data_IF_679910188382
#
_entry.id   IF_679910188382
#
_cell.length_a   1.000
_cell.length_b   1.000
_cell.length_c   1.000
_cell.angle_alpha   90.00
_cell.angle_beta   90.00
_cell.angle_gamma   90.00
#
_symmetry.space_group_name_H-M   'P 1'
#
loop_
_entity.id
_entity.type
_entity.pdbx_description
1 polymer ?
#
# COMPACT_ATOMS: atom_id res chain seq x y z
N UNK A 1 34.51 5.15 -22.17
CA UNK A 1 33.78 4.83 -21.75
C UNK A 1 32.40 5.85 -21.38
N UNK A 2 31.88 6.26 -22.17
CA UNK A 2 30.48 7.31 -22.10
C UNK A 2 29.87 7.37 -20.87
N UNK A 3 29.81 7.71 -19.16
CA UNK A 3 28.75 7.46 -18.15
C UNK A 3 27.84 8.39 -18.69
N UNK A 4 26.80 7.67 -19.06
CA UNK A 4 25.16 8.06 -19.34
C UNK A 4 24.77 8.54 -17.94
N UNK A 5 24.65 9.86 -18.07
CA UNK A 5 23.81 10.22 -16.80
C UNK A 5 22.12 10.11 -16.97
N UNK A 6 21.87 9.95 -15.55
CA UNK A 6 20.09 9.16 -15.52
C UNK A 6 19.91 10.13 -16.13
N UNK A 7 19.46 11.69 -15.99
CA UNK A 7 18.65 12.22 -16.87
C UNK A 7 18.67 12.23 -18.44
N UNK A 8 19.49 11.53 -18.52
CA UNK A 8 19.31 10.91 -20.75
C UNK A 8 18.66 10.45 -20.72
N UNK A 9 17.79 9.24 -19.54
CA UNK A 9 16.89 8.30 -19.77
C UNK A 9 15.76 9.06 -20.50
N UNK A 10 15.39 8.58 -21.38
CA UNK A 10 14.12 8.90 -22.35
C UNK A 10 13.17 8.77 -21.33
N UNK A 11 12.00 9.71 -21.03
CA UNK A 11 10.85 9.43 -20.50
C UNK A 11 10.00 8.59 -21.60
N UNK A 12 9.77 7.18 -20.97
CA UNK A 12 8.91 6.56 -21.54
C UNK A 12 7.69 7.03 -21.65
N UNK A 13 7.34 7.68 -21.74
CA UNK A 13 5.47 7.92 -22.27
C UNK A 13 4.67 6.43 -22.53
N UNK A 14 4.56 5.83 -21.72
CA UNK A 14 3.97 4.38 -21.65
C UNK A 14 2.44 4.96 -22.51
N UNK A 15 2.28 4.19 -23.07
CA UNK A 15 1.00 4.39 -23.89
C UNK A 15 0.60 2.84 -23.13
N UNK A 16 -0.88 3.27 -22.45
CA UNK A 16 -1.07 2.80 -21.69
C UNK A 16 -2.18 1.43 -22.85
N UNK A 17 -1.38 0.00 -22.23
CA UNK A 17 -1.83 -1.21 -22.90
C UNK A 17 -3.56 -1.62 -22.11
N UNK A 18 -4.32 -1.39 -22.82
CA UNK A 18 -5.87 -2.13 -21.91
C UNK A 18 -5.74 -2.61 -20.87
N UNK A 19 -6.31 -2.74 -19.95
CA UNK A 19 -6.46 -4.03 -18.86
C UNK A 19 -5.24 -4.11 -17.78
N UNK A 20 -4.67 -3.05 -16.96
CA UNK A 20 -3.85 -2.92 -16.09
C UNK A 20 -4.74 -2.22 -14.89
N UNK A 21 -4.31 -2.41 -13.63
CA UNK A 21 -5.34 -2.01 -12.78
C UNK A 21 -4.61 -1.04 -11.94
N UNK A 22 -3.65 -0.15 -12.66
CA UNK A 22 -3.36 1.18 -12.16
C UNK A 22 -4.43 2.41 -12.86
N UNK A 23 -5.20 1.94 -14.05
CA UNK A 23 -6.06 2.16 -15.04
C UNK A 23 -7.52 3.14 -14.38
N UNK A 24 -7.62 3.39 -13.25
CA UNK A 24 -8.64 3.49 -12.04
C UNK A 24 -8.35 5.03 -11.00
N UNK A 25 -7.00 4.91 -10.90
CA UNK A 25 -6.68 6.29 -10.31
C UNK A 25 -5.67 7.03 -10.30
N UNK A 26 -5.72 8.53 -11.33
CA UNK A 26 -4.46 8.51 -11.93
C UNK A 26 -3.21 9.42 -11.46
N UNK A 27 -3.59 9.37 -9.63
CA UNK A 27 -2.65 9.92 -8.99
C UNK A 27 -3.41 10.04 -7.36
N UNK A 28 -2.64 9.12 -6.06
CA UNK A 28 -3.08 9.69 -4.55
C UNK A 28 -3.32 11.05 -4.76
N UNK A 29 -3.21 12.17 -5.47
CA UNK A 29 -3.26 13.76 -4.90
C UNK A 29 -4.98 14.39 -5.48
N UNK A 30 -5.22 15.15 -4.89
CA UNK A 30 -7.17 15.71 -4.90
C UNK A 30 -6.49 16.88 -4.74
N UNK A 31 -7.77 17.95 -5.10
CA UNK A 31 -7.82 19.03 -5.28
C UNK A 31 -8.16 19.31 -3.22
N UNK A 32 -8.10 20.21 -2.89
CA UNK A 32 -8.48 20.93 -1.46
C UNK A 32 -8.54 22.45 -1.48
N UNK A 33 -9.40 22.89 -0.84
CA UNK A 33 -8.97 24.00 -0.27
C UNK A 33 -8.73 24.66 1.06
N UNK A 34 -8.07 25.59 1.25
CA UNK A 34 -7.06 25.56 2.98
C UNK A 34 -7.14 27.29 3.00
N UNK A 35 -7.74 27.78 3.47
CA UNK A 35 -8.19 29.43 4.14
C UNK A 35 -8.10 29.91 2.61
N UNK A 36 -9.30 29.28 1.68
CA UNK A 36 -9.97 29.80 0.48
C UNK A 36 -8.80 29.83 -0.45
N UNK A 37 -7.99 28.80 -0.39
CA UNK A 37 -6.89 28.68 -1.50
C UNK A 37 -6.66 27.26 -2.11
N UNK A 38 -6.97 27.02 -3.30
CA UNK A 38 -6.64 26.14 -3.50
C UNK A 38 -5.82 25.75 -3.42
N UNK A 39 -5.15 24.11 -2.93
CA UNK A 39 -4.01 23.22 -2.91
C UNK A 39 -3.89 22.09 -3.45
N UNK A 40 -3.31 21.42 -3.72
CA UNK A 40 -3.14 19.65 -4.25
C UNK A 40 -2.25 19.24 -2.90
N UNK A 41 -3.35 18.11 -2.21
CA UNK A 41 -3.03 17.42 -1.33
C UNK A 41 -2.37 16.19 -1.77
N UNK A 42 -2.03 14.80 -1.01
CA UNK A 42 -1.65 13.60 -1.22
C UNK A 42 -2.44 12.63 -0.17
N UNK A 43 -3.58 12.21 -0.92
CA UNK A 43 -4.17 11.43 0.56
C UNK A 43 -3.58 9.67 0.25
N UNK A 44 -3.47 9.30 1.61
CA UNK A 44 -2.64 8.08 1.15
C UNK A 44 -4.16 7.25 2.03
N UNK A 45 -4.07 5.87 1.07
CA UNK A 45 -5.34 5.47 1.71
C UNK A 45 -4.49 4.61 3.13
N UNK A 46 -5.71 4.90 4.29
CA UNK A 46 -5.90 4.55 5.33
C UNK A 46 -4.86 5.36 6.29
N UNK A 47 -4.43 6.54 5.59
CA UNK A 47 -3.43 7.51 6.55
C UNK A 47 -4.63 8.51 7.32
N UNK A 48 -4.23 8.64 8.54
CA UNK A 48 -5.23 9.69 9.17
C UNK A 48 -4.76 11.40 9.51
N UNK A 49 -3.36 10.82 8.72
CA UNK A 49 -2.41 12.35 8.07
C UNK A 49 -1.70 12.18 6.93
N UNK A 50 -1.82 13.27 6.68
CA UNK A 50 -1.00 14.20 5.44
C UNK A 50 0.43 14.39 5.22
N UNK A 51 1.24 13.89 4.40
CA UNK A 51 2.59 14.60 4.22
C UNK A 51 2.77 15.83 3.34
N UNK A 52 2.85 16.74 3.41
CA UNK A 52 3.84 17.93 2.79
C UNK A 52 4.39 18.68 2.43
N UNK A 53 5.31 19.28 1.73
CA UNK A 53 6.49 19.87 1.74
C UNK A 53 6.51 20.91 2.72
N UNK A 54 7.93 21.53 3.17
CA UNK A 54 7.62 22.73 3.49
C UNK A 54 7.43 23.78 2.91
N UNK A 55 8.35 23.95 1.55
CA UNK A 55 8.38 24.88 0.52
C UNK A 55 6.64 24.98 -0.37
N UNK A 56 5.94 24.12 0.16
CA UNK A 56 4.51 23.82 -0.66
C UNK A 56 3.71 24.42 0.50
N UNK A 57 4.37 23.97 1.44
CA UNK A 57 3.62 24.90 2.72
C UNK A 57 3.37 26.32 2.57
N UNK A 58 4.59 26.56 2.36
CA UNK A 58 4.90 28.53 2.33
C UNK A 58 4.20 28.90 1.23
N UNK A 59 3.30 28.11 0.37
CA UNK A 59 2.83 28.84 -0.84
C UNK A 59 1.23 28.97 -0.50
N UNK A 60 0.72 27.56 0.45
CA UNK A 60 -0.49 27.32 0.26
C UNK A 60 -0.64 27.77 1.73
N UNK A 61 -0.17 28.51 2.64
CA UNK A 61 -0.53 28.32 4.28
C UNK A 61 -0.08 29.25 5.22
N UNK A 62 0.90 30.59 4.66
CA UNK A 62 2.08 31.55 5.08
C UNK A 62 2.26 31.24 6.36
N UNK A 63 1.19 31.21 7.57
CA UNK A 63 1.48 31.23 8.74
C UNK A 63 1.54 30.35 9.33
N UNK A 64 1.84 28.69 8.91
CA UNK A 64 1.77 27.70 9.38
C UNK A 64 3.38 27.26 10.31
N UNK A 65 4.11 27.74 10.41
CA UNK A 65 5.23 27.52 10.97
C UNK A 65 5.02 28.25 12.71
N UNK A 66 4.23 29.04 12.74
CA UNK A 66 3.49 29.67 13.91
C UNK A 66 2.28 28.46 14.93
N UNK A 67 2.07 27.10 14.05
CA UNK A 67 0.72 26.42 14.67
C UNK A 67 1.57 25.32 14.13
N UNK A 68 2.75 24.88 14.53
CA UNK A 68 3.37 23.86 14.50
C UNK A 68 3.16 23.24 15.65
N UNK A 69 2.31 22.12 16.22
CA UNK A 69 2.50 20.99 17.30
C UNK A 69 3.97 20.07 17.44
N UNK A 70 4.16 19.75 18.56
CA UNK A 70 4.95 18.69 18.61
C UNK A 70 4.54 17.18 18.10
N UNK A 71 5.43 16.86 17.50
CA UNK A 71 4.43 15.13 16.62
C UNK A 71 4.90 14.19 17.94
N UNK A 72 4.74 15.01 19.15
CA UNK A 72 4.64 13.77 19.98
C UNK A 72 5.14 12.07 19.92
N UNK A 73 5.72 11.72 19.31
CA UNK A 73 6.18 10.64 18.94
C UNK A 73 5.21 9.86 17.94
N UNK A 74 4.53 10.34 17.28
CA UNK A 74 3.75 10.08 16.18
C UNK A 74 4.31 9.46 14.69
N UNK A 75 4.43 8.26 14.67
CA UNK A 75 5.59 8.03 13.59
C UNK A 75 4.81 8.41 12.40
N UNK A 76 5.20 8.83 11.01
CA UNK A 76 4.18 9.14 9.87
C UNK A 76 4.74 7.88 8.88
N UNK A 77 3.68 6.87 8.85
CA UNK A 77 3.56 5.63 7.72
C UNK A 77 3.93 5.61 6.83
N UNK A 78 3.75 6.64 6.53
CA UNK A 78 4.35 7.52 4.65
C UNK A 78 5.24 8.79 4.62
N UNK A 79 6.59 8.33 5.44
CA UNK A 79 8.05 9.14 5.38
C UNK A 79 9.06 8.09 4.89
N UNK A 80 9.41 8.51 3.34
CA UNK A 80 10.42 7.57 3.44
C UNK A 80 11.66 8.12 4.21
N UNK A 81 12.56 6.89 4.82
CA UNK A 81 13.58 7.39 5.22
C UNK A 81 14.57 8.24 5.44
N UNK A 82 14.60 8.72 4.03
CA UNK A 82 15.10 10.19 3.69
C UNK A 82 14.56 11.48 3.98
N UNK A 83 13.06 11.76 4.50
CA UNK A 83 12.35 12.81 5.09
C UNK A 83 12.37 12.64 6.45
N UNK A 84 12.82 14.09 6.79
CA UNK A 84 12.85 14.43 8.24
C UNK A 84 11.32 14.99 8.58
N UNK A 85 10.71 14.29 9.65
CA UNK A 85 9.69 14.62 9.80
C UNK A 85 9.65 16.43 10.57
N UNK A 86 9.24 17.41 10.08
CA UNK A 86 9.33 18.83 10.90
C UNK A 86 8.55 19.12 12.36
N UNK A 87 7.22 18.55 12.27
CA UNK A 87 6.23 19.08 13.32
C UNK A 87 4.80 18.15 12.22
N UNK A 88 3.78 18.69 13.41
CA UNK A 88 2.28 18.44 12.73
C UNK A 88 1.41 19.71 12.58
N UNK A 89 1.03 19.89 11.76
CA UNK A 89 0.11 20.77 11.43
C UNK A 89 -1.12 20.88 11.21
N UNK A 90 -2.16 21.71 11.82
CA UNK A 90 -3.39 21.29 11.78
C UNK A 90 -3.94 22.50 11.05
N UNK A 91 -5.04 22.31 10.15
CA UNK A 91 -5.82 23.00 9.15
C UNK A 91 -6.91 22.41 9.17
N UNK A 92 -8.31 23.45 8.53
CA UNK A 92 -9.39 23.16 8.38
C UNK A 92 -8.77 23.23 7.08
N UNK A 93 -9.90 21.85 6.33
CA UNK A 93 -9.15 21.63 5.06
C UNK A 93 -10.74 21.52 4.42
N UNK A 94 -10.93 21.76 2.89
CA UNK A 94 -12.48 21.84 2.39
C UNK A 94 -12.01 21.38 1.40
N UNK A 95 -12.65 19.97 0.96
CA UNK A 95 -12.27 19.14 -0.09
C UNK A 95 -13.53 19.28 -1.20
N UNK A 96 -13.33 20.52 -2.42
CA UNK A 96 -14.16 21.00 -3.18
C UNK A 96 -14.55 19.82 -4.01
N UNK A 97 -16.31 19.21 -3.90
CA UNK A 97 -16.67 18.59 -4.16
C UNK A 97 -17.38 19.15 -5.56
N UNK A 98 -17.43 18.56 -6.61
CA UNK A 98 -18.28 18.74 -7.59
C UNK A 98 -20.33 19.81 -7.45
N UNK A 99 -20.48 18.89 -6.51
CA UNK A 99 -21.71 19.22 -5.90
C UNK A 99 -21.70 19.83 -4.59
N UNK A 100 -21.52 21.16 -4.50
CA UNK A 100 -21.37 21.96 -3.01
C UNK A 100 -20.90 21.24 -1.71
N UNK A 101 -20.35 21.42 -1.43
CA UNK A 101 -19.79 20.98 0.22
C UNK A 101 -20.17 20.27 1.36
N UNK A 102 -19.79 19.68 1.67
CA UNK A 102 -20.20 18.40 2.54
C UNK A 102 -20.17 18.86 3.61
N UNK A 103 -21.09 19.60 4.35
CA UNK A 103 -21.67 19.19 5.38
C UNK A 103 -21.90 17.39 5.43
N UNK A 104 -22.33 16.55 6.62
CA UNK A 104 -22.46 15.76 6.68
C UNK A 104 -23.92 15.45 6.40
N UNK A 105 -24.64 15.54 5.27
CA UNK A 105 -25.67 15.48 4.29
C UNK A 105 -25.96 14.15 4.02
N UNK A 106 -27.18 13.69 3.88
CA UNK A 106 -27.46 12.63 3.16
C UNK A 106 -27.05 12.44 1.89
N UNK A 107 -26.79 13.23 0.99
CA UNK A 107 -25.63 13.10 0.04
C UNK A 107 -23.99 12.76 0.34
N UNK A 108 -23.87 12.30 1.41
CA UNK A 108 -22.36 11.79 1.60
C UNK A 108 -23.08 10.49 1.97
N UNK A 109 -23.71 9.86 2.90
CA UNK A 109 -24.31 8.58 2.77
C UNK A 109 -24.89 7.59 1.50
N UNK A 110 -25.58 8.67 0.96
CA UNK A 110 -26.07 7.83 -0.53
C UNK A 110 -25.02 7.56 -1.62
N UNK A 111 -23.74 8.70 -0.84
CA UNK A 111 -22.11 8.41 -2.21
C UNK A 111 -21.63 6.72 -1.44
N UNK A 112 -21.69 6.95 -0.16
CA UNK A 112 -20.79 5.60 0.57
C UNK A 112 -22.13 4.30 0.67
N UNK A 113 -23.15 4.55 0.50
CA UNK A 113 -24.08 3.47 -0.33
C UNK A 113 -24.10 3.23 -1.74
N UNK A 114 -23.61 4.13 -2.47
CA UNK A 114 -23.54 3.46 -4.02
C UNK A 114 -22.40 3.68 -4.06
N UNK A 115 -20.86 3.69 -3.48
CA UNK A 115 -20.09 2.75 -4.03
C UNK A 115 -19.51 1.97 -2.89
N UNK A 116 -20.18 1.34 -2.26
CA UNK A 116 -20.53 0.57 -1.15
C UNK A 116 -18.90 -0.76 -1.42
N UNK A 117 -18.94 -1.01 -2.65
CA UNK A 117 -17.97 -1.98 -3.05
C UNK A 117 -16.75 -1.69 -3.15
N UNK A 118 -16.30 -0.21 -3.04
CA UNK A 118 -15.09 0.58 -2.66
C UNK A 118 -14.44 0.30 -1.51
N UNK A 119 -15.44 -0.12 -0.08
CA UNK A 119 -14.71 -0.22 1.20
C UNK A 119 -14.92 -1.42 1.32
N UNK A 120 -14.24 -1.61 2.47
CA UNK A 120 -13.96 -2.92 2.80
C UNK A 120 -14.79 -3.09 3.87
N UNK A 121 -15.31 -4.42 4.69
CA UNK A 121 -15.80 -3.88 5.77
C UNK A 121 -15.90 -5.36 6.82
N UNK A 122 -15.98 -5.62 7.88
CA UNK A 122 -15.72 -6.28 8.86
C UNK A 122 -15.78 -8.02 8.21
N UNK A 123 -17.36 -8.11 7.33
CA UNK A 123 -17.58 -9.59 7.18
C UNK A 123 -16.82 -9.63 5.87
N UNK A 124 -16.00 -8.33 5.06
CA UNK A 124 -15.83 -8.53 3.78
C UNK A 124 -14.45 -8.07 3.58
N UNK A 125 -13.15 -8.52 4.02
CA UNK A 125 -12.45 -7.36 4.83
C UNK A 125 -11.57 -7.01 3.20
N UNK A 126 -11.51 -8.14 2.29
CA UNK A 126 -10.82 -8.46 1.13
C UNK A 126 -11.44 -7.78 -0.45
N UNK A 127 -10.94 -7.22 -1.27
CA UNK A 127 -11.59 -7.50 -2.32
C UNK A 127 -10.30 -8.18 -3.48
N UNK A 128 -11.22 -8.51 -4.25
CA UNK A 128 -10.59 -9.40 -5.33
C UNK A 128 -10.54 -8.81 -6.54
N UNK A 129 -9.24 -8.81 -7.18
CA UNK A 129 -9.30 -8.28 -8.47
C UNK A 129 -9.69 -9.07 -9.96
N UNK A 130 -10.79 -9.47 -10.69
CA UNK A 130 -10.94 -10.09 -11.42
C UNK A 130 -10.27 -9.82 -13.08
N UNK A 131 -9.82 -11.38 -13.22
CA UNK A 131 -9.31 -10.75 -15.04
C UNK A 131 -7.70 -10.28 -14.86
N UNK A 132 -6.79 -10.23 -13.60
CA UNK A 132 -5.58 -9.17 -14.14
C UNK A 132 -4.96 -10.37 -12.56
N UNK A 133 -4.65 -11.53 -13.07
CA UNK A 133 -4.15 -13.09 -11.87
C UNK A 133 -2.39 -12.72 -12.50
N UNK A 134 -2.25 -12.45 -11.43
CA UNK A 134 -0.17 -12.18 -11.72
C UNK A 134 0.49 -14.01 -11.87
N UNK A 135 1.42 -14.20 -13.00
CA UNK A 135 2.20 -14.94 -12.80
C UNK A 135 3.56 -15.26 -12.61
N UNK A 136 3.83 -15.96 -10.92
CA UNK A 136 5.12 -16.01 -10.32
C UNK A 136 5.95 -16.98 -11.24
N UNK A 137 6.94 -15.92 -12.28
CA UNK A 137 7.97 -16.65 -13.23
C UNK A 137 9.30 -17.36 -11.93
N UNK A 138 9.43 -18.29 -12.37
CA UNK A 138 10.74 -19.29 -11.58
C UNK A 138 11.79 -18.88 -12.52
N UNK A 139 12.64 -18.99 -12.26
CA UNK A 139 13.99 -19.36 -13.32
C UNK A 139 14.68 -20.69 -13.05
N UNK A 140 13.99 -21.90 -12.54
CA UNK A 140 13.70 -22.98 -12.24
C UNK A 140 12.74 -23.93 -13.12
N UNK A 141 13.25 -24.84 -13.35
CA UNK A 141 12.02 -25.82 -14.38
C UNK A 141 11.71 -26.79 -13.43
N UNK A 142 10.48 -27.48 -13.36
CA UNK A 142 10.37 -28.67 -12.81
C UNK A 142 11.05 -29.44 -12.43
N UNK A 143 10.82 -30.40 -11.17
CA UNK A 143 11.75 -30.85 -10.96
C UNK A 143 12.65 -30.13 -9.90
N UNK A 144 11.60 -28.99 -9.43
CA UNK A 144 12.35 -28.05 -8.26
C UNK A 144 13.76 -28.65 -7.17
N UNK A 145 14.69 -27.56 -7.27
CA UNK A 145 15.87 -27.85 -5.94
C UNK A 145 15.31 -28.10 -4.95
N UNK A 146 16.28 -28.69 -3.79
CA UNK A 146 14.86 -29.41 -2.42
C UNK A 146 15.13 -28.49 -1.37
N UNK A 147 15.62 -27.15 -1.91
CA UNK A 147 15.35 -25.85 -1.17
C UNK A 147 14.32 -25.23 -1.15
N UNK A 148 13.26 -25.75 -2.20
CA UNK A 148 12.26 -25.07 -2.36
C UNK A 148 10.89 -26.12 -1.48
N UNK A 149 11.48 -27.39 -0.58
CA UNK A 149 10.33 -27.55 -0.67
C UNK A 149 10.87 -27.84 1.28
N UNK A 150 10.67 -26.75 1.61
CA UNK A 150 11.26 -26.33 3.27
C UNK A 150 10.17 -27.50 3.99
N UNK A 151 10.65 -28.11 5.15
CA UNK A 151 9.55 -28.69 6.11
C UNK A 151 9.33 -27.32 7.12
N UNK A 152 8.35 -27.56 7.69
CA UNK A 152 7.68 -26.37 8.79
C UNK A 152 8.75 -26.23 9.66
N UNK A 153 8.52 -24.93 10.60
CA UNK A 153 9.56 -25.18 11.90
C UNK A 153 8.71 -25.24 12.87
N UNK A 154 9.42 -26.24 13.91
CA UNK A 154 8.40 -26.07 14.96
C UNK A 154 8.17 -25.21 15.63
N UNK A 155 7.10 -25.40 16.39
CA UNK A 155 5.84 -24.29 16.74
C UNK A 155 5.50 -24.69 18.16
N UNK A 156 5.74 -23.71 19.09
CA UNK A 156 5.12 -23.85 20.58
C UNK A 156 3.39 -24.17 20.75
N UNK A 157 2.73 -25.02 21.54
CA UNK A 157 1.67 -24.66 21.47
C UNK A 157 0.55 -23.71 21.51
N UNK A 158 1.23 -22.30 22.42
CA UNK A 158 0.66 -21.23 21.74
C UNK A 158 0.56 -20.72 20.55
N UNK A 159 2.48 -20.98 19.64
CA UNK A 159 2.33 -20.38 18.23
C UNK A 159 1.33 -21.24 17.44
N UNK A 160 1.30 -22.65 17.89
CA UNK A 160 0.11 -23.26 16.91
C UNK A 160 -1.55 -23.04 16.91
N UNK A 161 -1.81 -22.72 18.21
CA UNK A 161 -3.02 -21.95 18.79
C UNK A 161 -3.46 -20.42 17.45
N UNK A 162 -1.98 -19.91 17.32
CA UNK A 162 -2.52 -19.02 16.39
C UNK A 162 -2.45 -19.43 15.50
N UNK A 163 -1.55 -19.92 14.74
CA UNK A 163 -1.11 -20.12 13.08
C UNK A 163 -3.04 -21.13 12.80
N UNK A 164 -3.37 -22.34 13.78
CA UNK A 164 -4.66 -22.60 13.88
C UNK A 164 -5.53 -21.32 13.04
N UNK A 165 -5.91 -20.20 14.09
CA UNK A 165 -6.56 -19.98 14.30
C UNK A 165 -6.75 -18.62 12.78
N UNK A 166 -5.02 -18.28 12.40
CA UNK A 166 -4.78 -17.31 10.89
C UNK A 166 -5.47 -18.27 10.09
N UNK A 167 -5.06 -19.49 9.62
CA UNK A 167 -5.37 -20.20 8.58
C UNK A 167 -6.68 -20.75 8.00
N UNK A 168 -7.15 -20.77 9.56
CA UNK A 168 -8.79 -20.77 9.66
C UNK A 168 -9.44 -19.62 8.74
N UNK A 169 -9.23 -18.59 9.41
CA UNK A 169 -9.98 -17.36 8.88
C UNK A 169 -9.46 -16.90 7.13
N UNK A 170 -8.22 -17.27 6.84
CA UNK A 170 -7.33 -17.30 5.85
C UNK A 170 -8.09 -18.68 4.90
N UNK A 171 -9.04 -19.69 4.95
CA UNK A 171 -9.82 -20.55 4.38
C UNK A 171 -11.13 -19.51 4.63
N UNK A 172 -11.68 -19.43 5.36
CA UNK A 172 -13.36 -18.78 5.31
C UNK A 172 -13.23 -17.87 4.61
N UNK A 173 -11.96 -16.83 4.23
CA UNK A 173 -11.79 -15.59 3.77
C UNK A 173 -11.79 -16.25 2.22
N UNK A 174 -11.19 -17.43 1.63
CA UNK A 174 -11.07 -17.65 0.55
C UNK A 174 -9.92 -17.72 -0.39
N UNK A 175 -8.96 -16.62 0.68
CA UNK A 175 -7.45 -16.31 0.51
C UNK A 175 -6.53 -17.73 0.32
N UNK A 176 -7.18 -18.77 1.14
CA UNK A 176 -6.21 -20.26 1.30
C UNK A 176 -7.29 -21.45 0.87
N UNK A 177 -6.74 -22.36 0.61
CA UNK A 177 -7.59 -23.62 0.52
C UNK A 177 -6.81 -24.91 0.74
N UNK A 178 -7.27 -25.52 0.85
CA UNK A 178 -6.94 -26.80 1.62
C UNK A 178 -6.45 -27.88 0.69
N UNK A 179 -5.04 -28.18 0.09
CA UNK A 179 -4.47 -29.00 -0.83
C UNK A 179 -5.24 -30.35 -0.52
N UNK A 180 -5.37 -31.10 -1.95
CA UNK A 180 -6.58 -32.14 -2.03
C UNK A 180 -5.07 -33.50 -1.40
N UNK A 181 -5.97 -34.75 -0.92
CA UNK A 181 -5.18 -35.79 -0.60
C UNK A 181 -4.25 -36.28 -2.22
N UNK A 182 -4.75 -35.77 -3.24
CA UNK A 182 -4.14 -36.71 -4.68
C UNK A 182 -3.12 -35.60 -5.38
N UNK A 183 -3.29 -33.68 -4.39
CA UNK A 183 -2.32 -32.88 -5.36
C UNK A 183 -0.94 -33.16 -4.63
N UNK A 184 0.05 -33.39 -5.40
CA UNK A 184 0.75 -33.30 -5.28
C UNK A 184 1.88 -31.76 -5.00
N UNK A 185 2.40 -31.39 -4.07
CA UNK A 185 3.05 -30.30 -3.61
C UNK A 185 4.32 -30.61 -4.16
N UNK A 186 4.71 -29.61 -4.86
CA UNK A 186 6.01 -29.79 -5.11
C UNK A 186 7.09 -28.45 -4.78
N UNK A 187 6.26 -27.42 -4.09
CA UNK A 187 7.21 -26.08 -3.09
C UNK A 187 6.10 -26.07 -2.05
N UNK A 188 7.23 -25.77 -1.24
CA UNK A 188 6.50 -25.76 0.35
C UNK A 188 7.35 -24.51 1.39
N UNK A 189 6.74 -23.53 1.60
CA UNK A 189 7.21 -22.50 2.72
C UNK A 189 6.81 -22.69 4.04
N UNK A 190 8.02 -22.47 5.33
CA UNK A 190 7.34 -22.58 6.59
C UNK A 190 7.20 -21.20 6.83
N UNK A 191 5.88 -21.41 7.63
CA UNK A 191 5.01 -20.21 8.31
C UNK A 191 6.25 -19.87 9.81
N UNK A 192 6.01 -18.87 10.46
CA UNK A 192 6.20 -18.25 11.49
C UNK A 192 5.32 -17.56 12.22
N UNK A 193 5.06 -17.50 13.52
CA UNK A 193 3.96 -16.93 14.05
C UNK A 193 5.07 -15.04 14.89
N UNK A 194 4.69 -14.11 14.55
CA UNK A 194 5.43 -13.01 15.10
C UNK A 194 4.57 -12.24 15.93
N UNK A 195 4.87 -11.96 17.31
CA UNK A 195 4.35 -11.37 18.38
C UNK A 195 4.25 -9.97 18.75
N UNK A 196 3.15 -8.94 18.48
CA UNK A 196 3.28 -7.94 19.01
C UNK A 196 2.26 -7.46 20.25
N UNK A 197 2.61 -7.67 21.45
CA UNK A 197 1.86 -7.70 22.31
C UNK A 197 1.13 -9.17 22.34
N UNK A 198 -0.17 -8.75 22.49
CA UNK A 198 -1.59 -9.96 22.54
C UNK A 198 -1.33 -10.28 21.31
N UNK A 199 -1.21 -9.22 20.53
CA UNK A 199 -1.51 -9.69 18.88
C UNK A 199 -0.84 -10.35 17.70
N UNK A 200 -0.92 -11.44 17.41
CA UNK A 200 0.30 -12.32 16.41
C UNK A 200 -0.40 -12.14 15.06
N UNK A 201 0.99 -12.28 14.11
CA UNK A 201 1.14 -12.09 12.91
C UNK A 201 1.63 -13.86 12.25
N UNK A 202 0.93 -14.24 11.66
CA UNK A 202 1.30 -15.50 10.24
C UNK A 202 2.08 -14.65 9.39
N UNK A 203 3.40 -15.01 9.63
CA UNK A 203 4.38 -14.15 8.36
C UNK A 203 5.29 -15.83 7.95
N UNK A 204 4.96 -15.85 6.13
CA UNK A 204 5.85 -16.87 5.48
C UNK A 204 7.48 -16.66 5.23
N UNK A 205 7.94 -18.10 5.32
CA UNK A 205 9.18 -17.40 5.16
C UNK A 205 10.16 -17.62 3.27
N UNK A 206 9.31 -16.60 2.84
CA UNK A 206 9.53 -16.87 1.15
C UNK A 206 11.37 -16.83 1.14
N UNK A 207 11.92 -16.59 1.90
CA UNK A 207 13.57 -16.39 1.25
C UNK A 207 14.18 -17.26 0.60
N UNK A 208 13.92 -18.77 0.38
CA UNK A 208 14.29 -19.50 -0.43
C UNK A 208 13.68 -19.53 -1.47
N UNK A 209 12.39 -19.50 -1.69
CA UNK A 209 11.49 -19.14 -2.64
C UNK A 209 12.02 -17.91 -3.67
N UNK A 210 11.99 -16.56 -2.73
CA UNK A 210 12.77 -15.48 -3.52
C UNK A 210 13.85 -16.29 -4.34
N UNK A 211 14.86 -16.69 -4.50
CA UNK A 211 16.08 -16.81 -4.53
C UNK A 211 15.65 -17.52 -6.26
N UNK A 212 14.69 -17.84 -6.38
CA UNK A 212 14.53 -18.95 -7.67
C UNK A 212 13.34 -17.55 -8.35
N UNK A 213 12.73 -17.02 -8.26
CA UNK A 213 11.41 -16.06 -8.69
C UNK A 213 12.55 -15.25 -9.54
N UNK A 214 11.83 -14.96 -10.74
CA UNK A 214 12.38 -13.69 -11.28
C UNK A 214 11.86 -12.34 -11.15
N UNK A 215 12.35 -11.54 -11.18
CA UNK A 215 12.28 -10.08 -10.44
C UNK A 215 11.37 -9.62 -11.18
N UNK A 216 9.98 -9.05 -11.46
CA UNK A 216 9.20 -8.04 -12.12
C UNK A 216 9.81 -6.61 -11.97
N UNK A 217 10.33 -6.18 -12.84
CA UNK A 217 11.15 -4.82 -12.36
C UNK A 217 10.07 -3.51 -12.78
N UNK A 218 9.15 -3.48 -12.01
CA UNK A 218 8.20 -2.40 -12.71
C UNK A 218 8.81 -1.40 -11.56
N UNK A 219 9.04 -0.06 -11.90
CA UNK A 219 9.60 1.22 -10.97
C UNK A 219 8.94 1.32 -9.87
N UNK A 220 8.61 1.99 -9.03
CA UNK A 220 7.55 1.92 -8.19
C UNK A 220 8.12 3.57 -8.30
N UNK A 221 7.49 4.64 -7.95
CA UNK A 221 8.31 5.93 -7.97
C UNK A 221 8.21 6.20 -6.76
N UNK A 222 9.41 6.73 -6.61
CA UNK A 222 9.87 7.27 -5.35
C UNK A 222 8.89 8.12 -4.25
N UNK A 223 8.45 7.90 -3.25
CA UNK A 223 7.93 8.65 -2.12
C UNK A 223 7.85 10.69 -2.49
N UNK A 224 9.51 10.88 -2.99
CA UNK A 224 9.98 11.91 -2.65
C UNK A 224 9.70 12.64 -4.20
N UNK A 225 9.86 11.98 -5.06
CA UNK A 225 9.84 12.15 -6.94
C UNK A 225 8.60 12.48 -7.21
N UNK A 226 7.08 11.83 -6.30
CA UNK A 226 5.44 12.16 -6.08
C UNK A 226 5.62 13.45 -5.47
N UNK A 227 6.13 13.85 -4.22
CA UNK A 227 6.01 14.65 -3.74
C UNK A 227 6.58 16.00 -4.66
N UNK A 228 7.85 15.70 -5.03
CA UNK A 228 8.34 16.94 -6.12
C UNK A 228 7.69 17.31 -7.34
N UNK A 229 6.91 16.18 -7.75
CA UNK A 229 5.73 16.69 -9.24
C UNK A 229 4.41 17.47 -8.34
N UNK A 230 4.20 17.19 -6.99
CA UNK A 230 3.01 17.41 -6.23
C UNK A 230 3.85 19.06 -6.13
N UNK A 231 4.92 19.34 -5.38
CA UNK A 231 5.12 20.75 -5.20
C UNK A 231 5.13 21.67 -6.81
N UNK A 232 5.48 20.70 -8.22
CA UNK A 232 5.20 21.48 -9.54
C UNK A 232 4.07 22.08 -10.01
N UNK A 233 3.11 21.32 -9.43
CA UNK A 233 1.88 20.98 -9.78
C UNK A 233 1.01 22.11 -9.85
#
# INVERSE_FOLDING_TARGET
>A
MDLIHVQDAKMQKAKPARGKGYTCGASCITNVVIHNREAKLHLYSGAFCTCVGKDYLDRIYTNWKERLTPSEGRESSGASQDMHPLSIFEAAMIFPHPAESIRLKKELVEILFQYTEAFAFDNEPLGAIIGHEVDIMLNVERNFPPLLRRPAYPASPRARGALQSHVDELVKLGVLRKVGNNEEVEVTTPVIITWNNDNSRMVDDFRAFNTYTIPDRYPIPRIRETFTQLSKA
#
